data_IF_519099773383
#
_entry.id   IF_519099773383
#
_cell.length_a   1.000
_cell.length_b   1.000
_cell.length_c   1.000
_cell.angle_alpha   90.00
_cell.angle_beta   90.00
_cell.angle_gamma   90.00
#
_symmetry.space_group_name_H-M   'P 1'
#
loop_
_entity.id
_entity.type
_entity.pdbx_description
1 polymer ?
#
# COMPACT_ATOMS: atom_id res chain seq x y z
N UNK A 1 34.33 -17.94 -10.44
CA UNK A 1 34.94 -19.01 -10.18
C UNK A 1 35.47 -18.92 -8.69
N UNK A 2 35.14 -19.45 -7.96
CA UNK A 2 35.88 -19.36 -6.17
C UNK A 2 37.13 -18.32 -6.42
N UNK A 3 37.83 -17.49 -5.57
CA UNK A 3 38.74 -16.40 -5.63
C UNK A 3 39.61 -17.27 -4.89
N UNK A 4 41.08 -17.40 -5.24
CA UNK A 4 42.11 -18.18 -4.95
C UNK A 4 43.34 -17.63 -3.55
N UNK A 5 42.73 -16.53 -3.76
CA UNK A 5 43.53 -15.60 -2.75
C UNK A 5 43.60 -15.63 -1.22
N UNK A 6 44.69 -15.61 -0.45
CA UNK A 6 44.49 -16.20 0.76
C UNK A 6 44.73 -15.32 1.70
N UNK A 7 44.64 -13.94 1.48
CA UNK A 7 44.49 -13.06 2.21
C UNK A 7 43.16 -11.88 1.89
N UNK A 8 41.86 -11.92 2.65
CA UNK A 8 41.62 -10.98 2.37
C UNK A 8 41.18 -10.32 3.85
N UNK A 9 41.07 -8.80 3.80
CA UNK A 9 40.81 -8.22 4.87
C UNK A 9 39.22 -7.00 5.11
N UNK A 10 38.32 -7.37 3.85
CA UNK A 10 37.02 -7.20 4.30
C UNK A 10 36.03 -7.94 4.08
N UNK A 11 36.10 -9.40 3.73
CA UNK A 11 35.05 -10.62 3.49
C UNK A 11 35.82 -11.98 4.05
N UNK A 12 35.18 -12.66 4.87
CA UNK A 12 35.49 -14.01 5.49
C UNK A 12 35.39 -14.87 4.22
N UNK A 13 36.59 -15.62 4.75
CA UNK A 13 37.15 -16.99 3.06
C UNK A 13 36.17 -18.26 3.97
N UNK A 14 35.06 -18.63 3.40
CA UNK A 14 34.30 -19.32 4.05
C UNK A 14 34.71 -20.58 3.69
N UNK A 15 35.00 -21.67 4.55
CA UNK A 15 36.16 -23.42 3.94
C UNK A 15 34.42 -23.82 3.35
N UNK A 16 34.85 -24.03 1.62
CA UNK A 16 33.96 -24.74 0.98
C UNK A 16 34.37 -26.30 0.39
N UNK A 17 33.73 -27.04 0.30
CA UNK A 17 34.19 -28.42 -0.39
C UNK A 17 33.73 -28.87 -1.83
N UNK A 18 32.69 -27.69 -2.21
CA UNK A 18 32.48 -27.90 -3.65
C UNK A 18 31.91 -26.34 -4.20
N UNK A 19 31.99 -26.09 -5.46
CA UNK A 19 31.93 -24.37 -6.22
C UNK A 19 29.87 -24.20 -5.66
N UNK A 20 29.09 -24.80 -5.66
CA UNK A 20 28.08 -24.84 -5.60
C UNK A 20 27.87 -24.32 -3.34
N UNK A 21 28.36 -24.96 -2.87
CA UNK A 21 28.77 -24.69 -1.18
C UNK A 21 29.08 -23.35 -1.12
N UNK A 22 29.76 -22.86 -1.90
CA UNK A 22 30.73 -21.28 -2.27
C UNK A 22 29.60 -20.83 -2.43
N UNK A 23 29.16 -20.55 -3.53
CA UNK A 23 27.79 -19.34 -4.08
C UNK A 23 26.45 -19.92 -3.37
N UNK A 24 26.54 -20.90 -2.87
CA UNK A 24 24.81 -21.09 -2.02
C UNK A 24 25.21 -20.26 0.04
N UNK A 25 26.69 -20.34 0.15
CA UNK A 25 26.92 -19.33 1.37
C UNK A 25 27.68 -17.96 1.26
N UNK A 26 27.98 -17.63 0.53
CA UNK A 26 28.52 -16.43 -0.16
C UNK A 26 27.13 -14.97 -0.75
N UNK A 27 26.43 -15.91 -1.25
CA UNK A 27 25.52 -15.62 -2.51
C UNK A 27 24.07 -15.71 -1.99
N UNK A 28 23.74 -16.92 -2.32
CA UNK A 28 21.97 -17.28 -2.19
C UNK A 28 21.75 -17.06 -0.47
N UNK A 29 22.25 -17.55 0.60
CA UNK A 29 22.20 -17.33 1.68
C UNK A 29 22.13 -15.59 2.28
N UNK A 30 23.05 -15.12 2.21
CA UNK A 30 22.82 -13.45 2.49
C UNK A 30 21.77 -12.81 1.54
N UNK A 31 21.77 -12.90 0.34
CA UNK A 31 20.66 -12.36 -0.72
C UNK A 31 19.66 -12.76 -0.18
N UNK A 32 19.11 -14.30 0.56
CA UNK A 32 17.68 -14.38 1.20
C UNK A 32 17.52 -14.16 2.59
N UNK A 33 18.56 -13.70 2.87
CA UNK A 33 18.35 -13.02 4.55
C UNK A 33 18.10 -11.55 4.43
N UNK A 34 18.68 -10.77 3.09
CA UNK A 34 18.00 -9.47 2.48
C UNK A 34 16.71 -9.41 2.35
N UNK A 35 16.91 -10.46 1.43
CA UNK A 35 15.37 -10.32 0.86
C UNK A 35 14.04 -10.55 2.19
N UNK A 36 14.44 -11.49 2.99
CA UNK A 36 13.69 -11.56 3.67
C UNK A 36 13.68 -10.14 5.02
N UNK A 37 15.05 -9.89 5.42
CA UNK A 37 14.47 -8.69 6.02
C UNK A 37 13.80 -7.29 4.96
N UNK A 38 14.12 -6.88 4.29
CA UNK A 38 13.45 -6.52 3.22
C UNK A 38 11.98 -6.55 3.49
N UNK A 39 11.70 -7.73 2.93
CA UNK A 39 10.40 -7.86 3.19
C UNK A 39 9.87 -7.37 4.54
N UNK A 40 10.34 -8.14 5.71
CA UNK A 40 10.10 -7.73 7.39
C UNK A 40 9.90 -6.35 7.66
N UNK A 41 11.03 -5.91 7.25
CA UNK A 41 10.97 -3.85 7.02
C UNK A 41 9.61 -3.23 6.72
N UNK A 42 9.41 -3.83 5.34
CA UNK A 42 8.47 -3.23 4.42
C UNK A 42 7.01 -3.29 4.81
N UNK A 43 6.53 -4.71 5.57
CA UNK A 43 5.19 -5.45 5.77
C UNK A 43 5.13 -5.11 7.70
N UNK A 44 5.89 -5.22 8.40
CA UNK A 44 6.40 -5.68 9.49
C UNK A 44 6.34 -3.64 10.68
N UNK A 45 6.88 -3.22 9.71
CA UNK A 45 7.33 -1.50 10.43
C UNK A 45 6.01 -0.89 10.49
N UNK A 46 5.36 -0.60 9.53
CA UNK A 46 4.06 -0.16 9.61
C UNK A 46 2.76 -1.20 10.09
N UNK A 47 2.64 -2.35 10.84
CA UNK A 47 1.55 -2.76 11.03
C UNK A 47 1.06 -2.22 12.16
N UNK A 48 1.75 -1.61 13.03
CA UNK A 48 0.94 -1.29 14.63
C UNK A 48 0.38 -0.20 13.76
N UNK A 49 0.82 0.87 13.46
CA UNK A 49 0.17 1.91 12.75
C UNK A 49 -0.85 1.78 11.39
N UNK A 50 -0.95 1.05 10.77
CA UNK A 50 -2.20 0.07 9.46
C UNK A 50 -2.87 -0.50 10.52
N UNK A 51 -2.77 -1.15 11.92
CA UNK A 51 -3.36 -1.64 12.51
C UNK A 51 -4.62 -0.35 13.54
N UNK A 52 -3.81 0.81 13.77
CA UNK A 52 -4.30 1.46 14.43
C UNK A 52 -5.15 2.57 13.76
N UNK A 53 -5.01 2.94 12.29
CA UNK A 53 -5.36 3.52 11.55
C UNK A 53 -6.96 2.47 11.14
N UNK A 54 -7.19 1.20 11.12
CA UNK A 54 -8.26 0.37 10.94
C UNK A 54 -9.56 0.85 11.87
N UNK A 55 -8.82 1.30 13.28
CA UNK A 55 -9.97 1.61 14.28
C UNK A 55 -10.52 2.72 13.90
N UNK A 56 -10.63 4.09 12.69
CA UNK A 56 -11.27 4.60 12.14
C UNK A 56 -12.66 3.90 11.26
N UNK A 57 -12.48 2.76 10.73
CA UNK A 57 -13.91 1.62 10.71
C UNK A 57 -15.27 2.28 11.52
N UNK A 58 -15.83 2.13 11.38
CA UNK A 58 -17.34 1.77 12.40
C UNK A 58 -17.50 0.56 12.78
N UNK A 59 -17.13 -0.72 11.85
CA UNK A 59 -17.29 -1.87 12.73
C UNK A 59 -16.13 -1.87 14.03
N UNK A 60 -15.30 -1.43 13.79
CA UNK A 60 -14.33 -1.71 15.10
C UNK A 60 -13.88 -0.38 15.90
N UNK A 61 -14.75 0.45 14.95
CA UNK A 61 -14.16 2.21 16.26
C UNK A 61 -15.39 2.16 17.81
N UNK A 62 -16.49 1.56 17.60
CA UNK A 62 -17.11 1.61 18.69
C UNK A 62 -16.80 1.01 20.24
N UNK A 63 -16.05 0.13 20.45
CA UNK A 63 -15.62 0.01 21.23
C UNK A 63 -14.09 -0.16 22.09
N UNK A 64 -13.31 1.14 21.45
CA UNK A 64 -12.02 1.15 21.42
C UNK A 64 -11.91 2.80 21.79
N UNK A 65 -10.82 2.98 22.87
CA UNK A 65 -10.76 3.55 23.33
C UNK A 65 -9.90 4.79 22.64
N UNK A 66 -9.49 6.05 22.54
CA UNK A 66 -8.80 7.11 21.06
C UNK A 66 -7.39 6.75 21.23
N UNK A 67 -6.90 5.84 22.44
CA UNK A 67 -5.35 5.57 22.71
C UNK A 67 -5.38 4.82 21.53
N UNK A 68 -5.92 3.70 20.88
CA UNK A 68 -5.91 2.83 19.75
C UNK A 68 -5.45 3.54 18.63
N UNK A 69 -6.18 4.83 18.20
CA UNK A 69 -5.80 5.82 16.96
C UNK A 69 -4.93 6.64 17.04
N UNK A 70 -4.25 7.01 18.16
CA UNK A 70 -3.51 7.80 18.81
C UNK A 70 -1.86 7.48 18.09
N UNK A 71 -1.58 6.21 17.62
CA UNK A 71 -0.73 6.08 16.65
C UNK A 71 -0.19 6.54 15.43
N UNK A 72 -1.31 6.16 14.97
CA UNK A 72 -1.91 6.22 13.41
C UNK A 72 -1.93 7.95 13.23
N UNK A 73 -2.61 8.98 14.27
CA UNK A 73 -3.04 10.28 14.38
C UNK A 73 -1.35 10.59 14.81
N UNK A 74 -0.40 10.65 15.46
CA UNK A 74 0.88 10.87 15.10
C UNK A 74 1.54 10.60 14.23
N UNK A 75 1.36 9.37 13.39
CA UNK A 75 2.38 9.22 12.33
C UNK A 75 1.76 10.20 11.32
N UNK A 76 0.69 10.45 10.97
CA UNK A 76 -0.36 11.26 9.63
C UNK A 76 -0.26 12.60 10.51
N UNK A 77 0.21 13.20 11.21
CA UNK A 77 -0.07 14.49 12.20
C UNK A 77 0.02 15.62 10.69
N UNK A 78 0.87 15.47 10.29
CA UNK A 78 1.37 16.66 8.85
C UNK A 78 0.37 16.43 7.67
N UNK A 79 -1.03 15.28 7.60
CA UNK A 79 -1.83 14.96 6.68
C UNK A 79 -3.08 15.49 7.29
N UNK A 80 -3.04 15.55 8.52
CA UNK A 80 -4.24 16.34 9.22
C UNK A 80 -4.98 17.38 9.31
N UNK A 81 -5.70 17.73 8.88
CA UNK A 81 -6.12 19.11 9.36
C UNK A 81 -6.20 20.09 10.48
N UNK A 82 -6.67 18.93 11.93
CA UNK A 82 -6.81 19.10 13.16
C UNK A 82 -5.65 19.26 13.92
N UNK A 83 -5.62 19.53 15.23
CA UNK A 83 -4.56 18.87 16.38
C UNK A 83 -5.38 17.90 17.38
N UNK A 84 -4.19 17.05 17.59
CA UNK A 84 -4.67 15.77 18.31
C UNK A 84 -6.01 16.24 19.48
N UNK A 85 -6.42 17.34 20.31
CA UNK A 85 -7.47 17.62 21.04
C UNK A 85 -8.48 17.63 20.13
N UNK A 86 -8.71 18.28 19.42
CA UNK A 86 -9.82 17.92 18.14
C UNK A 86 -10.06 16.75 17.23
N UNK A 87 -8.69 16.21 17.24
CA UNK A 87 -9.46 14.77 16.80
C UNK A 87 -9.89 13.86 17.94
N UNK A 88 -9.50 13.92 19.03
CA UNK A 88 -9.89 12.81 20.31
C UNK A 88 -11.55 13.58 20.67
N UNK A 89 -11.77 14.65 19.91
CA UNK A 89 -13.57 15.25 20.13
C UNK A 89 -14.12 14.53 19.20
N UNK A 90 -13.82 14.77 17.71
CA UNK A 90 -14.27 14.19 16.58
C UNK A 90 -14.59 12.80 16.85
N UNK A 91 -13.23 11.92 17.57
CA UNK A 91 -13.65 10.57 17.16
C UNK A 91 -14.64 10.09 18.26
N UNK A 92 -14.36 10.97 19.54
CA UNK A 92 -15.88 10.52 20.72
C UNK A 92 -16.89 10.75 19.58
N UNK A 93 -17.51 11.74 18.90
CA UNK A 93 -18.63 12.05 18.10
C UNK A 93 -19.13 11.19 16.29
N UNK A 94 -17.80 10.75 16.16
CA UNK A 94 -17.78 9.48 15.59
C UNK A 94 -18.52 8.09 16.17
N UNK A 95 -18.39 8.00 17.10
CA UNK A 95 -18.31 6.88 18.01
C UNK A 95 -19.88 6.88 18.58
N UNK A 96 -20.09 8.14 18.62
CA UNK A 96 -21.31 8.58 19.42
C UNK A 96 -22.24 8.01 18.13
N UNK A 97 -21.89 8.54 17.10
CA UNK A 97 -22.79 8.54 15.77
C UNK A 97 -23.14 6.99 15.14
N UNK A 98 -22.03 6.25 15.37
CA UNK A 98 -21.96 4.58 15.03
C UNK A 98 -22.58 3.85 16.00
N UNK A 99 -22.57 4.08 17.26
CA UNK A 99 -23.55 3.73 18.39
C UNK A 99 -25.02 4.09 18.07
N UNK A 100 -25.56 4.73 17.26
CA UNK A 100 -26.62 4.71 17.06
C UNK A 100 -27.00 3.69 15.91
N UNK A 101 -25.59 3.54 15.30
CA UNK A 101 -26.52 2.60 14.24
C UNK A 101 -26.30 1.41 14.65
N UNK A 102 -27.15 0.34 14.49
CA UNK A 102 -27.03 -1.37 14.84
C UNK A 102 -25.47 -1.64 14.11
N UNK A 103 -25.45 -2.65 15.08
CA UNK A 103 -24.08 -3.53 14.27
C UNK A 103 -23.64 -4.37 12.88
N UNK A 104 -25.06 -4.10 12.76
CA UNK A 104 -25.27 -5.28 10.78
C UNK A 104 -25.26 -3.93 10.00
N UNK A 105 -25.42 -2.67 10.12
CA UNK A 105 -25.72 -1.71 9.14
C UNK A 105 -24.29 -1.26 9.26
N UNK A 106 -23.34 -1.28 9.81
CA UNK A 106 -21.86 -0.83 9.44
C UNK A 106 -21.35 -1.18 8.40
N UNK A 107 -20.91 0.04 7.50
CA UNK A 107 -19.37 -0.59 6.62
C UNK A 107 -18.57 -1.17 7.12
N UNK A 108 -17.88 -2.37 6.60
CA UNK A 108 -16.73 -3.15 6.80
C UNK A 108 -15.71 -2.30 5.76
N UNK A 109 -16.05 -1.39 4.89
CA UNK A 109 -14.95 -0.86 3.84
C UNK A 109 -15.02 -0.11 3.71
N UNK A 110 -13.52 0.66 3.39
CA UNK A 110 -12.92 2.21 3.77
C UNK A 110 -13.50 2.52 2.83
N UNK A 111 -14.05 2.55 1.84
CA UNK A 111 -14.94 2.89 0.63
C UNK A 111 -16.40 3.54 0.94
N UNK A 112 -17.02 2.54 1.29
CA UNK A 112 -18.15 2.43 2.06
C UNK A 112 -18.40 3.66 3.34
N UNK A 113 -17.51 3.66 4.25
CA UNK A 113 -17.74 4.61 5.15
C UNK A 113 -16.98 5.43 5.07
N UNK A 114 -16.06 6.10 3.75
CA UNK A 114 -15.75 7.00 2.77
C UNK A 114 -17.22 7.88 2.55
N UNK A 115 -17.85 7.01 1.83
CA UNK A 115 -19.22 7.64 0.84
C UNK A 115 -20.46 7.96 1.70
N UNK A 116 -20.49 7.51 3.17
CA UNK A 116 -21.50 7.48 4.47
C UNK A 116 -20.41 8.85 5.68
N UNK A 117 -19.65 9.16 5.18
CA UNK A 117 -18.69 10.34 5.70
C UNK A 117 -19.14 11.81 4.95
N UNK A 118 -19.71 12.73 6.49
CA UNK A 118 -19.95 13.73 6.06
C UNK A 118 -18.21 14.69 5.91
N UNK A 119 -18.06 14.61 5.09
CA UNK A 119 -16.77 16.00 4.96
C UNK A 119 -16.52 17.10 5.76
N UNK A 120 -17.64 18.06 5.90
CA UNK A 120 -17.58 18.97 6.80
C UNK A 120 -18.23 18.79 8.51
N UNK A 121 -18.85 17.56 8.33
CA UNK A 121 -18.90 17.33 9.98
C UNK A 121 -17.70 16.36 10.55
N UNK A 122 -17.10 15.89 9.72
CA UNK A 122 -15.76 14.97 10.61
C UNK A 122 -14.80 15.17 9.12
N UNK A 123 -13.82 16.02 9.66
CA UNK A 123 -12.93 16.38 8.99
C UNK A 123 -11.90 16.17 9.05
N UNK A 124 -11.18 15.15 10.10
CA UNK A 124 -10.21 14.49 10.29
C UNK A 124 -10.43 13.10 10.29
N UNK A 125 -11.90 12.98 10.57
CA UNK A 125 -12.25 11.04 10.25
C UNK A 125 -12.23 11.29 8.64
N UNK A 126 -12.66 11.94 7.90
CA UNK A 126 -12.51 12.03 6.83
C UNK A 126 -11.30 11.56 5.51
N UNK A 127 -10.60 12.43 6.49
CA UNK A 127 -9.00 12.44 6.05
C UNK A 127 -8.17 11.15 6.04
N UNK A 128 -8.34 10.38 7.49
CA UNK A 128 -8.07 9.19 8.10
C UNK A 128 -8.25 8.22 7.09
N UNK A 129 -10.08 8.51 7.01
CA UNK A 129 -10.50 7.50 5.68
C UNK A 129 -9.85 7.18 4.34
N UNK A 130 -9.69 8.53 3.93
CA UNK A 130 -8.76 8.94 2.92
C UNK A 130 -7.81 8.22 2.74
N UNK A 131 -6.77 7.88 3.62
CA UNK A 131 -5.49 7.80 4.23
C UNK A 131 -5.40 6.43 3.66
N UNK A 132 -6.59 5.30 4.41
CA UNK A 132 -6.95 4.07 4.56
C UNK A 132 -7.05 3.59 3.26
N UNK A 133 -7.98 4.29 2.14
CA UNK A 133 -8.42 4.10 1.29
C UNK A 133 -7.55 4.22 -0.54
N UNK A 134 -6.16 4.97 0.24
CA UNK A 134 -5.33 5.29 -0.89
C UNK A 134 -3.88 4.29 -0.17
N UNK A 135 -3.49 4.14 0.68
CA UNK A 135 -2.86 3.04 0.94
C UNK A 135 -3.06 2.06 0.54
N UNK A 136 -2.02 0.92 0.02
CA UNK A 136 -2.30 -0.41 -1.01
C UNK A 136 -2.45 -1.21 0.42
N UNK A 137 -3.68 -1.29 1.14
CA UNK A 137 -4.05 -2.39 1.80
C UNK A 137 -3.95 -3.77 0.67
N UNK A 138 -4.12 -3.75 -0.37
CA UNK A 138 -4.07 -4.41 -1.22
C UNK A 138 -3.01 -4.30 -2.03
N UNK A 139 -1.91 -4.88 -1.98
CA UNK A 139 -1.03 -4.83 -3.52
C UNK A 139 -1.10 -5.40 -4.48
N UNK A 140 -2.69 -6.18 -4.17
CA UNK A 140 -3.10 -7.18 -5.39
C UNK A 140 -3.71 -6.52 -6.40
N UNK A 141 -4.31 -5.67 -6.82
CA UNK A 141 -4.90 -5.21 -7.93
C UNK A 141 -4.16 -3.62 -8.36
N UNK A 142 -2.85 -3.18 -7.58
CA UNK A 142 -1.84 -2.49 -8.52
C UNK A 142 -0.89 -3.60 -9.19
N UNK A 143 -0.73 -5.04 -8.61
CA UNK A 143 0.59 -5.90 -8.99
C UNK A 143 -0.26 -6.48 -10.20
N UNK A 144 -1.96 -6.77 -10.36
CA UNK A 144 -2.47 -6.84 -11.07
C UNK A 144 -2.52 -5.52 -12.77
N UNK A 145 -2.28 -4.36 -12.28
CA UNK A 145 -2.32 -3.42 -13.34
C UNK A 145 -1.12 -3.42 -14.10
N UNK A 146 -0.07 -3.48 -12.58
CA UNK A 146 1.66 -3.62 -13.26
C UNK A 146 1.86 -4.58 -14.29
N UNK A 147 1.42 -5.83 -13.56
CA UNK A 147 1.88 -6.90 -14.75
C UNK A 147 0.95 -6.91 -16.16
N UNK A 148 -0.08 -6.41 -16.00
CA UNK A 148 -0.99 -6.25 -16.96
C UNK A 148 0.01 -5.26 -18.14
N UNK A 149 0.31 -4.35 -17.35
CA UNK A 149 1.60 -3.04 -17.96
C UNK A 149 2.92 -3.83 -18.44
N UNK A 150 3.11 -4.62 -18.02
CA UNK A 150 4.20 -5.27 -18.06
C UNK A 150 4.03 -6.37 -19.30
N UNK A 151 3.16 -7.22 -19.41
CA UNK A 151 2.25 -8.09 -20.58
C UNK A 151 2.56 -6.68 -21.79
N UNK A 152 1.85 -6.16 -21.96
CA UNK A 152 1.69 -5.13 -22.65
C UNK A 152 2.94 -4.19 -23.44
N UNK A 153 3.30 -4.30 -22.56
CA UNK A 153 4.93 -3.87 -22.82
C UNK A 153 6.11 -4.29 -23.38
N UNK A 154 5.53 -6.04 -23.09
CA UNK A 154 6.56 -6.97 -23.61
C UNK A 154 6.11 -7.31 -24.45
N UNK A 155 4.83 -7.32 -25.13
CA UNK A 155 4.46 -7.59 -26.07
C UNK A 155 4.27 -6.80 -27.57
N UNK A 156 4.26 -5.40 -27.16
CA UNK A 156 4.76 -3.83 -27.76
C UNK A 156 6.22 -3.34 -27.95
N UNK A 157 7.05 -4.57 -27.04
CA UNK A 157 8.59 -3.84 -27.52
C UNK A 157 9.26 -3.52 -28.58
N UNK A 158 8.52 -4.13 -29.68
CA UNK A 158 9.09 -4.00 -31.25
C UNK A 158 8.49 -2.93 -32.17
N UNK A 159 7.47 -1.80 -31.30
CA UNK A 159 7.01 -0.89 -32.35
C UNK A 159 6.10 0.22 -31.74
N UNK A 160 6.69 1.09 -30.39
CA UNK A 160 5.22 1.42 -29.55
C UNK A 160 5.96 2.77 -28.66
N UNK A 161 5.05 4.03 -29.27
CA UNK A 161 6.21 5.47 -27.83
C UNK A 161 5.19 5.18 -26.86
N UNK A 162 5.34 5.91 -25.73
CA UNK A 162 5.24 5.96 -24.37
C UNK A 162 3.55 6.23 -24.44
N UNK A 163 2.92 7.45 -25.18
CA UNK A 163 2.03 7.89 -25.21
C UNK A 163 0.96 7.16 -25.60
N UNK A 164 1.28 6.15 -26.37
CA UNK A 164 0.28 5.18 -27.13
C UNK A 164 0.44 3.90 -25.97
N UNK A 165 1.59 3.71 -25.44
CA UNK A 165 1.28 2.41 -24.66
C UNK A 165 0.60 2.65 -23.20
N UNK A 166 0.81 4.06 -22.79
CA UNK A 166 -0.59 4.54 -21.61
C UNK A 166 -1.98 4.61 -21.88
N UNK A 167 -2.17 4.85 -22.82
CA UNK A 167 -3.04 5.24 -23.93
C UNK A 167 -3.87 3.37 -23.72
N UNK A 168 -3.24 2.64 -24.33
CA UNK A 168 -3.78 1.38 -24.39
C UNK A 168 -3.47 0.60 -22.84
N UNK A 169 -2.80 0.88 -21.71
CA UNK A 169 -2.50 0.09 -20.51
C UNK A 169 -3.55 0.84 -19.67
N UNK A 170 -4.48 2.04 -19.76
CA UNK A 170 -5.52 2.82 -19.34
C UNK A 170 -6.83 2.13 -19.84
N UNK A 171 -7.21 1.73 -21.08
CA UNK A 171 -7.86 1.14 -21.93
C UNK A 171 -8.23 -0.46 -21.39
N UNK A 172 -7.03 -1.03 -21.22
CA UNK A 172 -6.58 -2.50 -20.75
C UNK A 172 -7.37 -2.30 -19.46
N UNK A 173 -7.09 -1.16 -18.12
CA UNK A 173 -6.91 -1.52 -17.04
C UNK A 173 -8.51 -0.94 -16.71
N UNK A 174 -8.93 -0.16 -17.19
CA UNK A 174 -10.52 0.39 -17.47
C UNK A 174 -12.00 0.34 -18.74
N UNK A 175 -11.68 -1.75 -18.42
CA UNK A 175 -12.68 -2.57 -19.29
C UNK A 175 -13.98 -2.13 -19.39
N UNK A 176 -14.28 -0.98 -18.19
CA UNK A 176 -15.96 -0.73 -17.77
C UNK A 176 -16.05 0.66 -17.68
N UNK A 177 -15.01 1.62 -18.75
CA UNK A 177 -15.76 2.66 -19.14
C UNK A 177 -15.54 3.01 -20.31
N UNK A 178 -16.89 3.35 -20.66
CA UNK A 178 -17.12 3.88 -22.55
C UNK A 178 -16.70 5.10 -22.51
N UNK A 179 -15.11 4.81 -23.29
CA UNK A 179 -14.73 5.94 -23.78
C UNK A 179 -14.96 5.77 -25.00
N UNK A 180 -15.38 7.78 -25.26
CA UNK A 180 -15.76 7.80 -26.83
C UNK A 180 -14.61 7.20 -27.85
N UNK A 181 -14.60 6.64 -29.02
CA UNK A 181 -13.71 6.48 -30.11
C UNK A 181 -12.95 8.39 -30.05
N UNK A 182 -13.61 9.12 -30.47
CA UNK A 182 -12.89 10.27 -30.83
C UNK A 182 -11.70 11.08 -29.76
N UNK A 183 -11.66 10.35 -28.71
CA UNK A 183 -11.04 10.45 -27.57
C UNK A 183 -9.90 9.81 -27.78
N UNK A 184 -9.78 8.79 -28.33
CA UNK A 184 -8.90 7.82 -28.53
C UNK A 184 -7.68 8.01 -29.65
N UNK A 185 -8.28 8.44 -30.97
CA UNK A 185 -7.72 8.79 -32.05
C UNK A 185 -6.51 9.81 -31.50
N UNK A 186 -7.24 10.96 -31.05
CA UNK A 186 -5.93 12.35 -30.89
C UNK A 186 -4.86 11.40 -30.02
N UNK A 187 -4.64 10.84 -29.80
CA UNK A 187 -3.80 10.35 -28.73
C UNK A 187 -2.63 9.18 -28.91
N UNK A 188 -3.34 8.65 -30.46
CA UNK A 188 -2.93 7.41 -30.90
C UNK A 188 -2.05 7.71 -31.58
N UNK A 189 -2.47 8.56 -32.54
CA UNK A 189 -1.05 9.17 -33.58
C UNK A 189 0.04 10.22 -33.14
#
# INVERSE_FOLDING_TARGET
MPRISGRQKNRNNVPFKDIEEFYRRTIFIPYLDDLLCSLKQRFLSHKDTIKSLQYVLPSLTVDKPFSCLKPAVQFYEDDLPGYQDIIEAEFKLWQSKWKTVGPKFRPLNAIETLTNCDSNMFPNMYQLLKLISVLPVSTATAERSFSSLRRLKTYLRNSTTESRLVGLALLSIHRDIDISDDQIIGQIC
#
